data_IF_613622831548
#
_entry.id   IF_613622831548
#
_cell.length_a   1.000
_cell.length_b   1.000
_cell.length_c   1.000
_cell.angle_alpha   90.00
_cell.angle_beta   90.00
_cell.angle_gamma   90.00
#
_symmetry.space_group_name_H-M   'P 1'
#
loop_
_entity.id
_entity.type
_entity.pdbx_description
1 polymer ?
#
# COMPACT_ATOMS: atom_id res chain seq x y z
N UNK A 1 25.32 24.67 24.35
CA UNK A 1 23.54 24.90 23.36
C UNK A 1 23.72 23.89 22.36
N UNK A 2 23.23 22.57 23.68
CA UNK A 2 22.16 21.80 22.53
C UNK A 2 21.18 21.68 22.22
N UNK A 3 20.53 21.77 20.85
CA UNK A 3 19.06 21.67 20.30
C UNK A 3 19.32 21.99 19.05
N UNK A 4 19.12 21.19 18.12
CA UNK A 4 18.24 19.77 17.65
C UNK A 4 17.98 19.12 16.45
N UNK A 5 18.80 17.60 16.08
CA UNK A 5 18.57 17.34 15.02
C UNK A 5 17.38 17.24 14.78
N UNK A 6 16.71 18.18 13.52
CA UNK A 6 15.28 18.03 13.18
C UNK A 6 15.16 17.84 11.39
N UNK A 7 15.93 16.54 10.79
CA UNK A 7 15.82 16.10 9.96
C UNK A 7 14.33 15.30 10.27
N UNK A 8 13.46 15.94 9.67
CA UNK A 8 12.40 15.27 9.48
C UNK A 8 12.31 13.69 8.66
N UNK A 9 12.31 12.75 9.61
CA UNK A 9 11.83 11.30 8.85
C UNK A 9 10.99 11.39 7.77
N UNK A 10 11.18 11.45 6.27
CA UNK A 10 10.51 12.07 5.13
C UNK A 10 10.11 10.79 4.96
N UNK A 11 8.49 10.70 4.99
CA UNK A 11 7.65 10.13 4.29
C UNK A 11 7.12 9.45 3.22
N UNK A 12 7.98 8.47 2.76
CA UNK A 12 8.46 7.75 1.79
C UNK A 12 7.13 7.69 0.85
N UNK A 13 6.73 8.83 0.12
CA UNK A 13 5.90 8.87 -0.46
C UNK A 13 5.43 7.29 -1.65
N UNK A 14 4.41 6.50 -1.30
CA UNK A 14 4.65 5.51 -2.28
C UNK A 14 4.05 5.97 -3.79
N UNK A 15 5.05 5.65 -4.66
CA UNK A 15 4.74 5.67 -5.86
C UNK A 15 3.94 4.79 -7.09
N UNK A 16 3.99 4.70 -8.14
CA UNK A 16 3.35 4.02 -8.93
C UNK A 16 4.26 2.19 -9.32
N UNK A 17 5.63 3.08 -9.38
CA UNK A 17 6.53 1.78 -9.76
C UNK A 17 6.50 0.57 -8.57
N UNK A 18 6.98 1.41 -6.92
CA UNK A 18 6.80 0.62 -5.97
C UNK A 18 5.06 -0.34 -5.92
N UNK A 19 4.35 0.14 -6.39
CA UNK A 19 2.87 -0.88 -6.14
C UNK A 19 3.05 -1.49 -7.40
N UNK A 20 4.14 -1.44 -8.35
CA UNK A 20 3.54 -2.46 -9.33
C UNK A 20 5.11 -3.60 -8.90
N UNK A 21 6.26 -3.16 -8.51
CA UNK A 21 6.97 -4.17 -8.08
C UNK A 21 6.70 -5.19 -6.70
N UNK A 22 5.68 -3.96 -5.82
CA UNK A 22 4.93 -4.84 -4.72
C UNK A 22 3.58 -6.57 -5.55
N UNK A 23 3.38 -5.67 -6.17
CA UNK A 23 2.09 -6.76 -6.90
C UNK A 23 2.89 -7.82 -7.96
N UNK A 24 4.36 -7.51 -8.33
CA UNK A 24 4.80 -8.51 -9.14
C UNK A 24 5.57 -9.61 -7.91
N UNK A 25 5.99 -9.05 -6.56
CA UNK A 25 7.06 -9.38 -5.61
C UNK A 25 5.57 -10.55 -4.78
N UNK A 26 4.30 -10.44 -5.07
CA UNK A 26 2.75 -11.01 -4.44
C UNK A 26 2.69 -11.89 -5.34
N UNK A 27 2.56 -11.94 -6.57
CA UNK A 27 2.04 -13.11 -7.74
C UNK A 27 3.30 -13.54 -7.82
N UNK A 28 4.55 -13.82 -7.93
CA UNK A 28 5.74 -14.21 -7.81
C UNK A 28 6.11 -15.25 -6.94
N UNK A 29 6.10 -14.76 -5.56
CA UNK A 29 7.04 -15.33 -4.65
C UNK A 29 5.93 -16.36 -3.97
N UNK A 30 4.77 -16.55 -4.33
CA UNK A 30 3.77 -18.02 -4.03
C UNK A 30 3.80 -18.09 -2.76
N UNK A 31 4.44 -17.94 -1.87
CA UNK A 31 4.23 -17.85 -0.26
C UNK A 31 4.50 -16.69 0.62
N UNK A 32 3.58 -17.13 1.63
CA UNK A 32 3.58 -15.74 2.98
C UNK A 32 5.17 -15.40 3.54
N UNK A 33 6.62 -14.78 2.51
CA UNK A 33 7.57 -14.35 3.32
C UNK A 33 6.93 -13.18 3.91
N UNK A 34 8.20 -12.52 4.97
CA UNK A 34 7.81 -10.84 5.20
C UNK A 34 8.25 -10.22 3.89
N UNK A 35 9.08 -10.43 3.11
CA UNK A 35 8.98 -9.40 2.02
C UNK A 35 7.71 -9.33 1.13
N UNK A 36 7.16 -10.56 1.01
CA UNK A 36 5.59 -10.65 0.38
C UNK A 36 4.05 -9.66 1.22
N UNK A 37 4.66 -9.93 2.43
CA UNK A 37 3.86 -9.51 3.33
C UNK A 37 4.21 -7.62 3.55
N UNK A 38 5.31 -7.77 3.60
CA UNK A 38 5.53 -5.62 2.91
C UNK A 38 5.36 -5.38 2.06
N UNK A 39 5.18 -6.27 0.90
CA UNK A 39 4.50 -5.64 -0.51
C UNK A 39 3.46 -5.39 -0.40
N UNK A 40 2.57 -6.26 0.28
CA UNK A 40 1.06 -5.99 0.36
C UNK A 40 0.74 -4.71 1.48
N UNK A 41 1.81 -4.43 2.17
CA UNK A 41 1.55 -3.42 2.88
C UNK A 41 2.05 -2.31 1.91
N UNK A 42 2.72 -1.87 0.92
CA UNK A 42 2.48 -1.19 0.18
C UNK A 42 1.75 -0.95 -0.62
N UNK A 43 0.50 -1.65 -0.79
CA UNK A 43 -0.21 -1.95 -1.52
C UNK A 43 -1.55 -0.94 -1.46
N UNK A 44 -1.12 -1.77 0.56
CA UNK A 44 -2.45 -0.22 1.30
C UNK A 44 -1.79 0.74 1.47
N UNK A 45 -0.65 1.29 1.76
CA UNK A 45 -0.21 2.26 2.09
C UNK A 45 -0.33 3.59 0.52
N UNK A 46 -0.52 2.71 -0.65
CA UNK A 46 -0.74 3.02 -2.00
C UNK A 46 -2.18 3.72 -2.10
N UNK A 47 -3.28 3.14 -1.23
CA UNK A 47 -4.69 4.18 -0.73
C UNK A 47 -4.54 5.09 -0.72
N UNK A 48 -3.42 5.59 -0.10
CA UNK A 48 -3.61 7.40 0.35
C UNK A 48 -2.67 7.86 -0.30
N UNK A 49 -2.16 7.37 -1.39
CA UNK A 49 -1.12 7.78 -2.35
C UNK A 49 -1.72 9.19 -3.34
N UNK A 50 -1.22 9.19 -4.35
CA UNK A 50 -1.60 9.98 -5.70
C UNK A 50 -2.70 9.15 -6.46
N UNK A 51 -3.50 10.05 -7.06
CA UNK A 51 -4.60 9.54 -7.82
C UNK A 51 -4.25 7.70 -8.70
N UNK A 52 -3.36 7.97 -8.79
CA UNK A 52 -2.45 6.88 -10.06
C UNK A 52 -2.62 5.75 -8.73
N UNK A 53 -1.39 5.85 -7.98
CA UNK A 53 -1.68 4.75 -6.99
C UNK A 53 -2.76 4.45 -6.39
N UNK A 54 -3.59 5.21 -5.91
CA UNK A 54 -5.28 4.80 -5.28
C UNK A 54 -5.78 3.95 -6.35
N UNK A 55 -5.85 4.39 -7.74
CA UNK A 55 -6.48 3.91 -8.99
C UNK A 55 -6.15 1.85 -8.75
N UNK A 56 -4.51 2.05 -8.46
CA UNK A 56 -3.99 0.76 -9.00
C UNK A 56 -4.09 -0.22 -7.54
N UNK A 57 -4.01 0.38 -6.54
CA UNK A 57 -4.37 0.22 -4.93
C UNK A 57 -5.73 -0.46 -4.98
N UNK A 58 -6.67 0.44 -5.28
CA UNK A 58 -7.98 -0.38 -5.32
C UNK A 58 -8.01 -1.69 -6.30
N UNK A 59 -7.74 -1.97 -7.64
CA UNK A 59 -7.39 -2.78 -8.06
C UNK A 59 -6.34 -4.13 -7.52
N UNK A 60 -5.64 -4.01 -6.83
CA UNK A 60 -4.63 -4.94 -6.29
C UNK A 60 -4.73 -5.48 -4.63
N UNK A 61 -4.85 -4.50 -3.81
CA UNK A 61 -5.83 -5.34 -2.25
C UNK A 61 -6.78 -5.90 -2.54
N UNK A 62 -7.81 -6.11 -3.25
CA UNK A 62 -8.90 -7.40 -3.60
C UNK A 62 -8.43 -8.29 -3.97
N UNK A 63 -7.48 -8.35 -4.81
CA UNK A 63 -6.81 -9.81 -5.22
C UNK A 63 -6.32 -10.49 -4.32
N UNK A 64 -5.41 -9.52 -3.48
CA UNK A 64 -4.64 -10.66 -2.97
C UNK A 64 -5.19 -10.67 -1.14
N UNK A 65 -6.12 -10.00 -0.76
CA UNK A 65 -7.09 -9.74 0.45
C UNK A 65 -7.21 -11.24 0.95
N UNK A 66 -7.55 -12.19 0.81
CA UNK A 66 -7.91 -13.62 1.00
C UNK A 66 -6.07 -14.07 1.61
N UNK A 67 -5.16 -13.93 1.16
CA UNK A 67 -3.69 -14.62 1.45
C UNK A 67 -3.32 -13.63 2.82
N UNK A 68 -3.98 -12.70 2.99
CA UNK A 68 -3.69 -11.77 4.30
C UNK A 68 -3.98 -11.92 5.46
N UNK A 69 -4.89 -12.41 6.47
CA UNK A 69 -5.89 -12.03 6.94
C UNK A 69 -5.24 -11.49 8.71
N UNK A 70 -3.47 -11.61 8.40
CA UNK A 70 -3.80 -10.11 9.66
C UNK A 70 -3.83 -8.79 8.90
N UNK A 71 -3.98 -8.25 7.39
CA UNK A 71 -3.97 -7.16 7.43
C UNK A 71 -5.79 -6.60 6.76
N UNK A 72 -6.54 -7.44 7.06
CA UNK A 72 -7.79 -7.57 6.55
C UNK A 72 -8.48 -6.31 7.32
N UNK A 73 -8.40 -5.61 8.21
CA UNK A 73 -8.55 -4.36 8.93
C UNK A 73 -7.95 -3.12 8.07
N UNK A 74 -7.11 -2.87 7.99
CA UNK A 74 -6.08 -2.03 7.17
C UNK A 74 -6.57 -2.16 5.68
N UNK A 75 -6.70 -3.41 5.15
CA UNK A 75 -6.99 -3.39 3.64
C UNK A 75 -8.61 -3.00 3.59
N UNK A 76 -9.47 -3.30 4.08
CA UNK A 76 -10.85 -3.03 3.86
C UNK A 76 -11.27 -1.45 4.34
N UNK A 77 -10.53 -0.89 5.54
CA UNK A 77 -10.76 0.13 5.68
C UNK A 77 -9.87 1.11 4.44
N UNK A 78 -8.93 0.64 3.89
CA UNK A 78 -8.21 1.64 2.99
C UNK A 78 -9.22 1.40 1.28
N UNK A 79 -9.90 0.03 1.50
CA UNK A 79 -10.44 0.13 0.21
C UNK A 79 -12.04 0.75 0.36
N UNK A 80 -12.74 0.99 1.37
CA UNK A 80 -13.85 1.99 1.92
C UNK A 80 -13.52 3.13 1.61
N UNK A 81 -11.93 4.22 1.79
CA UNK A 81 -11.87 5.12 1.88
C UNK A 81 -11.48 5.87 0.22
N UNK A 82 -11.59 4.69 -0.04
CA UNK A 82 -10.77 4.91 -1.70
C UNK A 82 -12.31 4.22 -2.41
N UNK A 83 -13.36 4.42 -2.21
CA UNK A 83 -14.79 4.08 -2.06
C UNK A 83 -15.39 5.22 -1.98
N UNK A 84 -14.93 5.99 -1.26
CA UNK A 84 -15.85 7.19 -0.39
C UNK A 84 -14.89 8.45 -1.32
N UNK A 85 -13.68 8.02 -1.78
CA UNK A 85 -12.69 9.42 -2.49
C UNK A 85 -13.47 9.29 -4.18
N UNK A 86 -13.88 10.76 -3.66
CA UNK A 86 -14.31 11.15 -5.43
C UNK A 86 -13.85 11.51 -6.44
N UNK A 87 -12.56 11.00 -6.44
CA UNK A 87 -11.45 11.24 -7.53
C UNK A 87 -11.56 10.36 -8.28
N UNK A 88 -11.87 9.23 -7.70
CA UNK A 88 -12.16 7.83 -8.61
C UNK A 88 -13.77 7.92 -9.58
N UNK A 89 -13.52 8.72 -10.63
CA UNK A 89 -14.42 8.80 -11.41
C UNK A 89 -14.60 8.51 -12.79
#
# INVERSE_FOLDING_TARGET
>A
HHLSNNLTMTETEVDVEQIYKAYDAINNAGDKTAEVKHSYEILIVGAHGSSNCKQLAAQFIPRFFGKFPEYYENALDALLDLCEDTDIK
#
